data_IF_188698859111
#
_entry.id   IF_188698859111
#
_cell.length_a   1.000
_cell.length_b   1.000
_cell.length_c   1.000
_cell.angle_alpha   90.00
_cell.angle_beta   90.00
_cell.angle_gamma   90.00
#
_symmetry.space_group_name_H-M   'P 1'
#
loop_
_entity.id
_entity.type
_entity.pdbx_description
1 polymer ?
#
# COMPACT_ATOMS: atom_id res chain seq x y z
N UNK A 1 -10.78 -1.87 9.99
CA UNK A 1 -11.69 -0.49 9.08
C UNK A 1 -10.57 -0.75 7.53
N UNK A 2 -11.61 -0.94 6.75
CA UNK A 2 -10.49 -1.45 5.31
C UNK A 2 -11.70 -1.21 3.86
N UNK A 3 -11.51 -0.62 2.98
CA UNK A 3 -11.65 0.12 1.50
C UNK A 3 -13.00 1.04 1.89
N UNK A 4 -12.44 2.17 1.89
CA UNK A 4 -13.37 3.07 1.63
C UNK A 4 -13.76 3.46 0.38
N UNK A 5 -14.73 2.92 -0.36
CA UNK A 5 -14.78 2.82 -1.59
C UNK A 5 -15.33 4.19 -2.05
N UNK A 6 -14.62 5.16 -2.47
CA UNK A 6 -15.01 6.30 -2.82
C UNK A 6 -14.55 6.85 -4.48
N UNK A 7 -14.75 5.31 -5.55
CA UNK A 7 -15.12 5.95 -6.51
C UNK A 7 -15.94 5.00 -7.88
N UNK A 8 -17.29 4.84 -7.94
CA UNK A 8 -17.92 3.89 -7.97
C UNK A 8 -17.66 4.45 -9.90
N UNK A 9 -17.37 5.14 -10.09
CA UNK A 9 -16.77 5.67 -11.93
C UNK A 9 -15.34 4.89 -12.16
N UNK A 10 -14.18 4.78 -11.22
CA UNK A 10 -13.13 4.29 -11.45
C UNK A 10 -12.77 2.81 -11.46
N UNK A 11 -13.73 2.00 -10.88
CA UNK A 11 -13.56 0.52 -11.10
C UNK A 11 -14.59 -0.31 -11.60
N UNK A 12 -14.73 -1.63 -12.22
CA UNK A 12 -15.72 -2.57 -12.90
C UNK A 12 -16.76 -3.02 -11.13
N UNK A 13 -17.24 -3.80 -12.11
CA UNK A 13 -18.34 -4.59 -10.94
C UNK A 13 -18.00 -5.63 -10.01
N UNK A 14 -16.41 -5.87 -10.42
CA UNK A 14 -15.93 -6.91 -9.36
C UNK A 14 -14.28 -6.34 -9.40
N UNK A 15 -13.82 -6.25 -8.14
CA UNK A 15 -12.56 -5.87 -8.03
C UNK A 15 -12.02 -6.37 -6.84
N UNK A 16 -10.33 -6.69 -7.69
CA UNK A 16 -9.25 -7.77 -6.40
C UNK A 16 -9.48 -7.23 -4.96
N UNK A 17 -9.52 -7.40 -4.21
CA UNK A 17 -9.19 -6.69 -3.07
C UNK A 17 -8.35 -8.13 -2.34
N UNK A 18 -6.97 -7.23 -1.63
CA UNK A 18 -6.09 -7.91 -1.09
C UNK A 18 -5.96 -7.62 0.58
N UNK A 19 -5.90 -8.07 1.35
CA UNK A 19 -6.31 -8.21 2.90
C UNK A 19 -4.48 -8.79 3.43
N UNK A 20 -4.01 -7.79 4.36
CA UNK A 20 -2.95 -7.78 5.26
C UNK A 20 -3.67 -8.42 7.04
N UNK A 21 -3.74 -9.89 6.88
CA UNK A 21 -4.39 -9.67 7.98
C UNK A 21 -5.73 -9.30 8.32
N UNK A 22 -5.46 -8.55 9.64
CA UNK A 22 -6.94 -7.56 10.44
C UNK A 22 -6.65 -6.31 10.34
N UNK A 23 -5.03 -6.02 9.75
CA UNK A 23 -4.26 -4.89 9.72
C UNK A 23 -4.82 -3.47 8.29
N UNK A 24 -4.62 -4.34 7.64
CA UNK A 24 -5.36 -3.38 5.97
C UNK A 24 -6.40 -4.28 4.90
N UNK A 25 -6.86 -3.78 4.64
CA UNK A 25 -7.79 -4.12 3.06
C UNK A 25 -7.97 -2.78 2.01
N UNK A 26 -7.17 -3.68 1.01
CA UNK A 26 -7.04 -2.51 -0.15
C UNK A 26 -7.09 -3.36 -1.63
N UNK A 27 -7.77 -2.12 -2.76
CA UNK A 27 -8.30 -2.70 -3.46
C UNK A 27 -6.79 -3.05 -4.59
N UNK A 28 -6.02 -4.37 -4.72
CA UNK A 28 -4.94 -4.11 -5.93
C UNK A 28 -5.16 -4.69 -6.85
N UNK A 29 -4.55 -4.90 -8.26
CA UNK A 29 -4.65 -5.36 -9.18
C UNK A 29 -2.91 -6.57 -9.06
N UNK A 30 -2.20 -6.00 -8.77
CA UNK A 30 -0.57 -6.52 -9.29
C UNK A 30 -0.71 -8.07 -8.37
N UNK A 31 0.69 -8.12 -8.48
CA UNK A 31 1.01 -9.66 -7.79
C UNK A 31 1.45 -8.61 -6.59
N UNK A 32 1.19 -9.98 -5.55
CA UNK A 32 1.60 -9.80 -3.96
C UNK A 32 2.67 -10.93 -3.47
N UNK A 33 3.12 -10.84 -2.17
CA UNK A 33 4.04 -11.53 -1.79
C UNK A 33 2.97 -12.70 -1.15
N UNK A 34 3.11 -13.70 -0.80
CA UNK A 34 2.11 -14.46 -0.15
C UNK A 34 2.04 -14.54 1.61
N UNK A 35 3.42 -13.75 2.19
CA UNK A 35 3.24 -13.48 3.37
C UNK A 35 4.38 -12.02 3.75
N UNK A 36 4.18 -11.65 4.45
CA UNK A 36 5.08 -10.03 4.79
C UNK A 36 6.28 -10.41 5.08
N UNK A 37 6.68 -11.36 5.37
CA UNK A 37 8.06 -11.73 5.99
C UNK A 37 8.62 -11.47 4.94
N UNK A 38 8.61 -12.13 3.70
CA UNK A 38 9.30 -12.52 2.32
C UNK A 38 9.65 -11.31 1.88
N UNK A 39 9.06 -9.94 1.92
CA UNK A 39 9.36 -8.65 1.90
C UNK A 39 10.87 -8.41 2.63
N UNK A 40 10.94 -8.87 4.16
CA UNK A 40 12.26 -8.73 4.58
C UNK A 40 11.88 -7.27 5.53
N UNK A 41 12.68 -6.33 6.00
CA UNK A 41 13.08 -5.24 6.57
C UNK A 41 12.84 -4.23 5.98
N UNK A 42 11.67 -3.29 6.19
CA UNK A 42 11.57 -1.88 5.03
C UNK A 42 12.21 -1.03 6.04
N UNK A 43 13.08 0.17 5.43
CA UNK A 43 13.48 1.21 5.83
C UNK A 43 13.09 2.52 5.27
N UNK A 44 12.98 3.50 5.77
CA UNK A 44 12.53 4.74 5.58
C UNK A 44 14.22 5.29 5.14
N UNK A 45 14.23 5.78 3.98
CA UNK A 45 15.45 6.15 3.07
C UNK A 45 15.75 7.77 3.79
N UNK A 46 14.32 8.35 3.05
CA UNK A 46 14.31 9.32 2.77
C UNK A 46 12.41 10.26 3.08
N UNK A 47 12.51 11.68 3.19
CA UNK A 47 11.20 12.47 3.80
C UNK A 47 11.72 13.39 3.61
N UNK A 48 10.63 14.39 2.22
CA UNK A 48 10.19 15.20 1.66
C UNK A 48 9.23 15.67 2.11
N UNK A 49 9.70 17.29 2.37
CA UNK A 49 7.56 18.29 2.35
C UNK A 49 8.05 18.80 0.59
N UNK A 50 6.14 18.09 0.27
CA UNK A 50 6.16 18.28 -1.09
C UNK A 50 4.90 19.34 -0.80
N UNK A 51 4.26 19.82 0.26
CA UNK A 51 3.35 21.09 0.11
C UNK A 51 3.09 21.16 1.59
N UNK A 52 2.57 22.32 2.19
CA UNK A 52 2.10 22.79 3.32
C UNK A 52 1.22 21.77 4.04
N UNK A 53 1.07 20.14 3.83
CA UNK A 53 0.47 19.45 4.80
C UNK A 53 1.03 18.04 4.18
N UNK A 54 2.14 18.14 3.14
CA UNK A 54 2.00 17.13 2.33
C UNK A 54 3.24 16.54 2.29
N UNK A 55 3.69 15.36 2.89
CA UNK A 55 4.97 14.64 2.97
C UNK A 55 5.03 13.35 2.02
N UNK A 56 6.21 13.63 1.41
CA UNK A 56 6.47 12.13 0.51
C UNK A 56 7.59 11.35 1.09
N UNK A 57 7.20 10.36 1.66
CA UNK A 57 7.98 8.77 2.48
C UNK A 57 8.72 8.36 1.28
N UNK A 58 10.10 7.75 1.23
CA UNK A 58 10.88 7.14 0.29
C UNK A 58 11.53 6.37 1.44
N UNK A 59 10.98 4.72 0.86
CA UNK A 59 11.10 3.40 1.38
C UNK A 59 11.94 2.75 0.86
N UNK A 60 12.74 1.77 1.30
CA UNK A 60 13.72 0.58 0.93
C UNK A 60 13.41 -0.54 1.81
N UNK A 61 13.95 -1.59 1.00
CA UNK A 61 14.38 -2.83 1.24
C UNK A 61 15.60 -3.12 1.62
N UNK A 62 16.12 -3.52 3.61
CA UNK A 62 17.33 -3.86 3.81
C UNK A 62 17.51 -5.56 3.22
N UNK A 63 18.65 -5.07 2.56
CA UNK A 63 19.86 -6.29 2.06
C UNK A 63 19.11 -6.09 0.51
N UNK A 64 18.57 -5.53 -0.13
CA UNK A 64 18.60 -5.67 -1.86
C UNK A 64 18.55 -3.82 -2.42
#
# INVERSE_FOLDING_TARGET
MGALHFFAEKYGKQVKVYSIGDFSKEVCGGPHVTRTGKIGRVRIINQEKIGADLIRIYAGLEGR
#
